data_IF_532376922063
#
_entry.id   IF_532376922063
#
_cell.length_a   1.000
_cell.length_b   1.000
_cell.length_c   1.000
_cell.angle_alpha   90.00
_cell.angle_beta   90.00
_cell.angle_gamma   90.00
#
_symmetry.space_group_name_H-M   'P 1'
#
loop_
_entity.id
_entity.type
_entity.pdbx_description
1 polymer ?
#
# COMPACT_ATOMS: atom_id res chain seq x y z
N UNK A 1 22.24 0.20 35.57
CA UNK A 1 22.54 0.10 34.39
C UNK A 1 23.92 0.28 34.28
N UNK A 2 24.40 -0.27 32.65
CA UNK A 2 25.66 -0.22 32.38
C UNK A 2 25.08 1.37 31.42
N UNK A 3 26.16 2.22 31.12
CA UNK A 3 25.67 3.11 30.41
C UNK A 3 27.35 3.05 29.19
N UNK A 4 27.85 2.09 29.04
CA UNK A 4 28.39 1.70 27.93
C UNK A 4 27.29 1.37 26.71
N UNK A 5 26.50 -0.01 27.26
CA UNK A 5 25.52 -0.38 26.88
C UNK A 5 24.53 0.68 25.95
N UNK A 6 24.05 1.35 27.11
CA UNK A 6 23.40 2.63 26.74
C UNK A 6 23.70 3.10 25.42
N UNK A 7 25.29 4.02 25.57
CA UNK A 7 25.88 4.58 24.80
C UNK A 7 25.74 3.47 23.57
N UNK A 8 26.04 2.47 23.29
CA UNK A 8 26.08 1.67 22.19
C UNK A 8 24.69 1.79 21.73
N UNK A 9 23.67 1.72 22.12
CA UNK A 9 22.28 1.32 21.99
C UNK A 9 22.20 3.02 21.15
N UNK A 10 22.11 3.81 21.93
CA UNK A 10 22.32 5.43 21.17
C UNK A 10 23.24 5.69 20.08
N UNK A 11 23.69 5.01 19.63
CA UNK A 11 24.91 5.21 18.24
C UNK A 11 24.27 4.21 17.39
N UNK A 12 23.80 2.83 17.65
CA UNK A 12 22.79 2.32 16.65
C UNK A 12 21.83 2.63 16.47
N UNK A 13 20.97 3.70 17.34
CA UNK A 13 19.81 4.58 17.02
C UNK A 13 20.32 5.93 16.00
N UNK A 14 20.76 6.29 16.28
CA UNK A 14 21.57 7.14 15.36
C UNK A 14 21.99 6.87 14.17
N UNK A 15 22.82 5.25 13.80
CA UNK A 15 22.82 4.89 12.43
C UNK A 15 21.73 4.46 11.62
N UNK A 16 20.48 3.92 12.72
CA UNK A 16 19.13 3.47 11.98
C UNK A 16 18.43 4.49 11.60
N UNK A 17 18.49 5.65 12.35
CA UNK A 17 16.98 6.12 12.20
C UNK A 17 17.68 7.79 11.89
N UNK A 18 18.92 8.20 12.65
CA UNK A 18 19.41 9.53 12.37
C UNK A 18 19.65 9.98 10.53
N UNK A 19 19.19 9.29 10.03
CA UNK A 19 19.06 9.46 8.38
C UNK A 19 17.38 9.97 7.68
N UNK A 20 16.67 10.17 9.32
CA UNK A 20 15.07 10.34 8.90
C UNK A 20 15.09 11.59 8.76
N UNK A 21 14.44 12.37 7.68
CA UNK A 21 14.02 13.49 7.71
C UNK A 21 13.24 14.21 8.88
N UNK A 22 13.87 15.67 9.79
CA UNK A 22 13.21 15.88 10.91
C UNK A 22 13.42 15.45 11.79
N UNK A 23 14.00 14.42 12.04
CA UNK A 23 14.55 13.24 13.07
C UNK A 23 16.11 13.56 13.42
N UNK A 24 16.35 13.88 15.20
CA UNK A 24 17.57 13.87 15.52
C UNK A 24 17.72 12.97 16.50
N UNK A 25 19.04 12.60 16.86
CA UNK A 25 19.69 12.01 17.80
C UNK A 25 20.43 12.23 18.35
N UNK A 26 21.13 12.56 19.42
CA UNK A 26 22.69 13.24 19.96
C UNK A 26 23.37 12.23 19.01
N UNK A 27 25.20 12.95 18.96
CA UNK A 27 25.86 12.07 19.03
C UNK A 27 26.61 11.73 20.02
N UNK A 28 27.31 10.18 20.17
CA UNK A 28 27.58 9.86 21.58
C UNK A 28 29.30 9.79 21.51
N UNK A 29 30.17 10.17 22.43
CA UNK A 29 31.10 10.79 22.82
C UNK A 29 31.87 9.30 23.46
N UNK A 30 31.52 8.28 22.67
CA UNK A 30 31.57 6.98 23.54
C UNK A 30 33.27 6.93 24.35
N UNK A 31 34.15 7.46 23.69
CA UNK A 31 35.48 7.50 24.56
C UNK A 31 35.82 8.22 25.77
N UNK A 32 34.37 8.67 26.07
CA UNK A 32 34.76 10.15 27.18
C UNK A 32 33.27 8.78 27.81
N UNK A 33 32.58 8.05 27.69
CA UNK A 33 31.27 7.57 28.27
C UNK A 33 31.80 6.75 28.86
N UNK A 34 31.94 6.11 30.34
CA UNK A 34 31.97 5.56 31.35
C UNK A 34 31.23 4.30 31.55
N UNK A 35 30.09 3.67 32.33
CA UNK A 35 29.55 2.66 33.00
C UNK A 35 28.42 3.91 33.93
N UNK A 36 29.21 4.76 34.72
CA UNK A 36 28.43 5.59 35.09
C UNK A 36 28.35 7.01 34.93
N UNK A 37 28.79 7.17 33.37
CA UNK A 37 28.91 8.76 32.94
C UNK A 37 28.34 8.21 31.38
N UNK A 38 27.20 9.24 31.22
CA UNK A 38 26.98 9.05 29.75
C UNK A 38 27.14 9.95 29.25
N UNK A 39 28.12 10.45 27.93
CA UNK A 39 28.41 11.96 27.47
C UNK A 39 27.95 11.96 26.07
N UNK A 40 27.09 12.90 25.42
CA UNK A 40 26.49 12.99 24.41
C UNK A 40 26.33 14.72 23.80
N UNK A 41 26.15 14.73 22.64
CA UNK A 41 26.10 16.11 21.97
C UNK A 41 24.71 16.77 23.24
N UNK A 42 24.98 17.85 22.95
CA UNK A 42 24.06 18.99 23.55
C UNK A 42 22.69 19.24 22.74
N UNK A 43 21.84 18.82 23.21
CA UNK A 43 21.04 19.32 22.07
C UNK A 43 19.88 20.37 22.83
N UNK A 44 19.87 21.81 22.47
CA UNK A 44 18.76 22.69 23.18
C UNK A 44 17.39 22.36 22.37
N UNK A 45 16.32 22.82 22.56
CA UNK A 45 14.96 22.52 22.41
C UNK A 45 13.61 22.87 23.48
N UNK A 46 12.63 22.81 22.97
CA UNK A 46 11.37 22.66 24.24
C UNK A 46 11.03 20.82 24.11
N UNK A 47 10.69 20.66 25.27
CA UNK A 47 9.62 19.31 25.72
C UNK A 47 8.94 19.46 24.13
N UNK A 48 8.45 17.86 23.80
CA UNK A 48 7.39 18.20 22.88
C UNK A 48 5.97 17.74 23.35
N UNK A 49 6.14 17.33 24.96
CA UNK A 49 5.14 17.56 25.81
C UNK A 49 4.21 18.98 26.05
N UNK A 50 5.22 20.08 25.65
CA UNK A 50 4.76 21.67 25.97
C UNK A 50 4.17 22.05 25.05
N UNK A 51 4.90 21.87 23.87
CA UNK A 51 4.65 22.48 22.41
C UNK A 51 3.49 21.83 21.61
N UNK A 52 2.37 22.36 21.25
CA UNK A 52 1.61 21.79 20.01
C UNK A 52 1.71 21.48 18.98
N UNK A 53 2.75 20.90 18.41
CA UNK A 53 3.13 20.50 17.29
C UNK A 53 2.73 19.15 16.78
N UNK A 54 1.82 18.96 16.03
CA UNK A 54 1.13 18.04 15.76
C UNK A 54 1.83 17.10 14.11
N UNK A 55 2.78 17.81 13.97
CA UNK A 55 3.48 17.53 12.93
C UNK A 55 5.05 16.64 13.40
N UNK A 56 5.76 16.89 14.27
CA UNK A 56 6.42 16.32 15.03
C UNK A 56 6.08 15.33 16.03
N UNK A 57 4.85 15.31 16.36
CA UNK A 57 3.88 13.95 16.75
C UNK A 57 4.14 12.95 15.52
N UNK A 58 3.58 13.28 14.24
CA UNK A 58 3.53 12.53 13.46
C UNK A 58 4.82 12.26 13.15
N UNK A 59 5.94 13.08 12.76
CA UNK A 59 7.54 12.58 12.54
C UNK A 59 7.98 10.92 13.76
N UNK A 60 7.52 11.33 14.80
CA UNK A 60 7.65 10.15 16.06
C UNK A 60 7.20 9.50 15.99
N UNK A 61 5.48 9.76 15.20
CA UNK A 61 4.95 8.27 15.16
C UNK A 61 5.66 7.45 14.37
N UNK A 62 6.12 7.99 12.78
CA UNK A 62 6.72 7.61 11.84
C UNK A 62 8.49 6.96 12.14
N UNK A 63 9.26 7.63 12.83
CA UNK A 63 10.15 6.86 13.20
C UNK A 63 9.91 5.80 14.18
N UNK A 64 8.68 5.71 15.17
CA UNK A 64 8.46 5.00 15.89
C UNK A 64 8.00 3.69 15.55
N UNK A 65 7.14 3.63 14.14
CA UNK A 65 6.66 2.52 13.12
C UNK A 65 7.98 2.13 12.62
N UNK A 66 9.26 2.82 12.31
CA UNK A 66 10.41 2.09 11.32
C UNK A 66 10.81 1.66 12.71
N UNK A 67 11.38 1.96 13.83
CA UNK A 67 12.03 1.44 14.86
C UNK A 67 11.68 0.07 14.96
N UNK A 68 10.15 -0.07 14.82
CA UNK A 68 9.57 -1.14 15.72
C UNK A 68 8.93 -2.17 14.37
N UNK A 69 8.78 -1.78 13.11
CA UNK A 69 8.71 -2.71 12.05
C UNK A 69 9.43 -2.99 10.98
N UNK A 70 10.51 -1.99 10.65
CA UNK A 70 12.14 -1.29 9.85
C UNK A 70 13.03 -2.41 10.57
N UNK A 71 13.01 -2.12 11.57
CA UNK A 71 14.37 -2.44 12.32
C UNK A 71 14.20 -3.07 13.42
N UNK A 72 13.03 -3.71 13.89
CA UNK A 72 13.16 -4.85 14.94
C UNK A 72 13.29 -4.29 16.39
N UNK A 73 13.24 -2.73 17.20
CA UNK A 73 13.46 -2.56 18.15
C UNK A 73 12.54 -1.53 18.47
N UNK A 74 11.97 -0.99 19.72
CA UNK A 74 11.09 -0.61 20.22
C UNK A 74 11.58 0.21 21.45
N UNK A 75 11.21 1.57 21.72
CA UNK A 75 11.28 2.21 23.30
C UNK A 75 10.18 1.18 24.30
N UNK A 76 10.50 0.92 24.62
CA UNK A 76 10.03 0.11 26.05
C UNK A 76 9.53 0.61 27.29
N UNK A 77 10.34 1.87 27.16
CA UNK A 77 9.88 3.00 28.23
C UNK A 77 9.95 4.55 27.93
N UNK A 78 8.88 4.75 27.26
CA UNK A 78 8.85 6.21 26.25
C UNK A 78 8.43 7.02 27.03
N UNK A 79 9.62 8.05 27.75
CA UNK A 79 8.97 8.79 28.71
C UNK A 79 9.10 10.47 28.10
N UNK A 80 7.60 10.77 28.42
CA UNK A 80 7.50 12.62 27.07
C UNK A 80 8.43 13.41 27.08
N UNK A 81 8.94 13.41 28.66
CA UNK A 81 10.42 14.53 28.62
C UNK A 81 11.80 13.96 28.01
N UNK A 82 12.22 12.85 27.29
CA UNK A 82 13.31 12.23 26.61
C UNK A 82 12.76 12.76 24.87
N UNK A 83 11.55 13.43 24.14
CA UNK A 83 11.19 13.85 23.03
C UNK A 83 11.24 15.85 23.18
N UNK A 84 12.62 16.23 22.89
CA UNK A 84 12.16 17.77 22.48
C UNK A 84 12.30 17.76 21.07
N UNK A 85 11.38 19.24 20.73
CA UNK A 85 11.33 19.49 19.40
C UNK A 85 12.66 20.47 19.70
N UNK A 86 13.37 21.02 18.51
CA UNK A 86 14.74 21.91 18.16
C UNK A 86 14.20 22.98 17.89
N UNK A 87 15.28 23.91 18.19
CA UNK A 87 14.81 25.37 17.64
C UNK A 87 14.92 25.56 15.79
N UNK A 88 15.83 24.72 15.48
CA UNK A 88 15.77 23.95 13.74
C UNK A 88 13.59 23.50 13.49
N UNK A 89 13.50 22.99 14.35
CA UNK A 89 12.24 22.39 13.96
C UNK A 89 11.70 20.53 13.60
N UNK A 90 12.99 20.20 14.52
CA UNK A 90 13.33 18.75 14.25
C UNK A 90 13.01 18.01 15.62
N UNK A 91 12.76 16.92 15.78
CA UNK A 91 12.35 16.19 17.01
C UNK A 91 13.42 15.24 17.08
N UNK A 92 13.89 15.53 18.60
CA UNK A 92 14.96 14.97 19.00
C UNK A 92 14.68 13.99 20.16
N UNK A 93 15.24 13.07 20.28
CA UNK A 93 15.17 11.73 21.13
C UNK A 93 17.04 11.73 21.93
N UNK A 94 16.17 11.76 23.18
CA UNK A 94 17.88 11.84 23.94
C UNK A 94 18.09 10.95 25.08
N UNK A 95 17.03 10.04 24.68
CA UNK A 95 17.40 8.56 25.70
C UNK A 95 17.12 7.33 24.70
N UNK A 96 17.76 6.45 25.50
CA UNK A 96 17.56 4.86 24.31
C UNK A 96 17.71 3.72 25.46
N UNK A 97 17.02 4.22 26.96
CA UNK A 97 17.29 3.41 27.94
C UNK A 97 16.91 2.13 28.26
N UNK A 98 15.81 1.79 27.11
CA UNK A 98 14.81 0.67 27.11
C UNK A 98 14.43 0.34 26.26
N UNK A 99 15.09 -0.27 25.37
CA UNK A 99 14.83 -0.84 23.41
C UNK A 99 14.31 -2.78 24.24
N UNK A 100 13.50 -2.61 23.35
CA UNK A 100 13.06 -4.07 23.36
C UNK A 100 13.33 -4.12 21.97
N UNK A 101 13.17 -5.55 21.43
CA UNK A 101 13.38 -6.46 19.83
C UNK A 101 12.22 -6.52 19.78
N UNK A 102 11.93 -6.40 19.04
CA UNK A 102 10.41 -7.20 17.63
C UNK A 102 10.56 -8.04 16.43
N UNK A 103 10.52 -9.12 16.95
CA UNK A 103 11.04 -10.40 16.03
C UNK A 103 10.55 -10.42 14.59
N UNK A 104 11.36 -10.79 13.88
CA UNK A 104 10.65 -10.69 12.14
C UNK A 104 9.04 -11.08 12.18
N UNK A 105 8.72 -12.36 12.75
CA UNK A 105 7.45 -12.83 12.53
C UNK A 105 6.32 -12.36 13.19
N UNK A 106 6.87 -11.83 13.97
CA UNK A 106 5.65 -10.80 14.52
C UNK A 106 5.74 -9.50 14.25
N UNK A 107 6.63 -8.91 13.22
CA UNK A 107 6.95 -7.85 12.82
C UNK A 107 5.47 -7.76 11.20
N UNK A 108 5.85 -8.79 10.59
CA UNK A 108 5.33 -9.28 9.56
C UNK A 108 3.63 -9.46 9.87
N UNK A 109 3.39 -10.56 11.20
CA UNK A 109 2.27 -10.99 10.98
C UNK A 109 1.25 -9.23 11.58
N UNK A 110 2.22 -8.66 12.24
CA UNK A 110 1.19 -7.39 12.46
C UNK A 110 0.69 -6.62 11.41
N UNK A 111 2.01 -6.32 10.36
CA UNK A 111 1.91 -5.75 9.38
C UNK A 111 0.18 -6.74 8.55
N UNK A 112 0.65 -7.69 8.41
CA UNK A 112 -1.13 -8.19 8.18
C UNK A 112 -1.81 -7.96 8.66
N UNK A 113 -2.38 -7.90 9.77
CA UNK A 113 -3.33 -7.80 10.91
C UNK A 113 -3.94 -6.32 10.82
N UNK A 114 -3.19 -5.46 10.09
CA UNK A 114 -3.29 -4.33 10.14
C UNK A 114 -3.95 -3.87 8.36
N UNK A 115 -3.66 -4.68 7.60
CA UNK A 115 -4.14 -4.97 6.20
C UNK A 115 -5.40 -5.49 6.19
N UNK A 116 -5.68 -6.85 6.90
CA UNK A 116 -6.81 -7.84 7.80
C UNK A 116 -8.48 -6.33 8.10
N UNK A 117 -7.47 -6.07 8.87
CA UNK A 117 -8.56 -4.61 9.41
C UNK A 117 -9.03 -3.63 8.83
N UNK A 118 -8.19 -3.00 8.29
CA UNK A 118 -8.40 -2.19 6.54
C UNK A 118 -9.05 -2.39 5.71
N UNK A 119 -8.61 -4.20 5.36
CA UNK A 119 -9.70 -4.44 4.20
C UNK A 119 -11.35 -5.05 4.87
N UNK A 120 -11.30 -4.91 6.40
CA UNK A 120 -12.47 -5.61 6.96
C UNK A 120 -12.20 -6.85 6.60
N UNK A 121 -11.62 -7.62 6.71
CA UNK A 121 -11.32 -9.24 6.86
C UNK A 121 -10.72 -9.56 8.19
N UNK A 122 -12.17 -9.92 8.96
CA UNK A 122 -12.42 -10.09 9.87
C UNK A 122 -11.80 -11.51 10.36
N UNK A 123 -12.23 -12.70 9.49
CA UNK A 123 -12.00 -13.66 9.39
C UNK A 123 -10.42 -13.79 9.47
N UNK A 124 -9.58 -13.18 8.59
CA UNK A 124 -8.02 -13.43 8.38
C UNK A 124 -7.49 -12.14 9.79
N UNK A 125 -7.79 -11.43 10.42
CA UNK A 125 -7.75 -10.83 11.14
C UNK A 125 -7.83 -11.67 12.53
N UNK A 126 -8.76 -12.25 12.49
CA UNK A 126 -8.92 -13.32 13.93
C UNK A 126 -7.50 -14.58 13.94
N UNK A 127 -7.12 -14.71 12.96
CA UNK A 127 -6.21 -16.11 12.65
C UNK A 127 -4.89 -15.34 12.91
N UNK A 128 -4.59 -13.72 13.17
CA UNK A 128 -3.47 -13.18 12.98
C UNK A 128 -3.28 -13.00 14.28
N UNK A 129 -4.54 -12.40 15.05
CA UNK A 129 -4.73 -12.51 16.74
C UNK A 129 -3.81 -13.46 17.29
N UNK A 130 -4.69 -14.88 17.11
CA UNK A 130 -4.14 -16.30 17.30
C UNK A 130 -2.68 -15.87 17.16
N UNK A 131 -2.24 -16.06 16.06
CA UNK A 131 -0.72 -15.44 15.31
C UNK A 131 0.70 -14.66 15.99
N UNK A 132 -0.06 -13.87 16.12
CA UNK A 132 0.71 -13.43 17.38
C UNK A 132 0.78 -13.28 18.65
N UNK A 133 -0.27 -14.59 18.87
CA UNK A 133 -0.16 -14.50 20.33
C UNK A 133 -1.14 -13.28 21.67
N UNK A 134 -2.35 -12.88 20.92
CA UNK A 134 -3.10 -12.05 21.56
C UNK A 134 -4.40 -12.92 21.98
N UNK A 135 -4.84 -14.07 21.30
CA UNK A 135 -5.60 -14.85 21.30
C UNK A 135 -5.28 -15.96 21.41
N UNK A 136 -5.71 -17.00 22.41
CA UNK A 136 -5.27 -18.57 22.84
C UNK A 136 -5.90 -19.25 21.54
N UNK A 137 -4.60 -20.44 21.21
CA UNK A 137 -5.31 -21.27 19.89
C UNK A 137 -6.48 -21.96 19.92
N UNK A 138 -6.77 -21.99 21.39
CA UNK A 138 -8.03 -22.63 21.39
C UNK A 138 -9.44 -21.92 21.31
N UNK A 139 -9.19 -20.08 21.01
CA UNK A 139 -10.24 -19.26 20.84
C UNK A 139 -11.54 -20.05 20.17
N UNK A 140 -12.85 -19.89 20.12
CA UNK A 140 -13.36 -20.66 18.89
C UNK A 140 -13.62 -19.36 17.99
N UNK A 141 -13.27 -19.61 16.49
CA UNK A 141 -12.84 -18.36 15.35
C UNK A 141 -14.26 -17.92 15.37
N UNK A 142 -15.42 -18.59 14.89
CA UNK A 142 -16.88 -17.91 15.24
C UNK A 142 -16.58 -16.57 16.45
N UNK A 143 -16.61 -17.19 17.37
CA UNK A 143 -17.13 -16.23 18.26
C UNK A 143 -16.21 -14.45 18.20
N UNK A 144 -14.76 -15.49 17.98
CA UNK A 144 -13.52 -13.78 17.79
C UNK A 144 -13.98 -13.51 16.66
N UNK A 145 -14.16 -14.00 15.64
CA UNK A 145 -14.52 -13.25 14.38
C UNK A 145 -15.81 -11.96 14.52
N UNK A 146 -16.50 -12.74 15.29
CA UNK A 146 -18.31 -11.74 15.55
C UNK A 146 -17.50 -10.89 16.80
N UNK A 147 -17.04 -11.16 17.38
CA UNK A 147 -16.74 -10.03 18.73
C UNK A 147 -15.91 -8.88 17.76
N UNK A 148 -14.75 -9.17 16.97
CA UNK A 148 -13.61 -8.48 16.57
C UNK A 148 -14.65 -7.65 14.88
N UNK A 149 -15.34 -8.25 14.61
CA UNK A 149 -16.63 -7.95 13.65
C UNK A 149 -17.12 -6.73 14.40
N UNK A 150 -18.03 -6.61 16.14
CA UNK A 150 -18.55 -6.08 16.48
C UNK A 150 -17.87 -4.80 16.72
N UNK A 151 -16.72 -4.60 16.98
CA UNK A 151 -15.70 -3.95 17.49
C UNK A 151 -14.88 -3.26 16.56
N UNK A 152 -14.69 -3.26 15.43
CA UNK A 152 -14.28 -2.48 14.55
C UNK A 152 -15.06 -2.53 13.43
N UNK A 153 -16.21 -3.33 12.83
CA UNK A 153 -17.43 -2.72 11.90
C UNK A 153 -17.21 -1.60 11.31
N UNK A 154 -18.09 -0.75 13.21
CA UNK A 154 -18.25 0.48 13.02
C UNK A 154 -17.32 1.57 13.02
N UNK A 155 -16.07 1.14 13.44
CA UNK A 155 -14.70 2.00 13.47
C UNK A 155 -14.36 1.92 12.25
N UNK A 156 -14.10 0.55 11.08
CA UNK A 156 -13.66 1.19 10.00
C UNK A 156 -15.10 1.30 9.27
N UNK A 157 -15.98 1.39 9.15
CA UNK A 157 -17.36 1.76 8.86
C UNK A 157 -17.56 3.89 8.49
N UNK A 158 -16.74 4.29 9.41
CA UNK A 158 -16.33 5.34 9.81
C UNK A 158 -15.41 6.14 9.06
N UNK A 159 -14.59 5.00 8.72
CA UNK A 159 -12.78 4.97 8.01
C UNK A 159 -12.09 4.19 8.64
N UNK A 160 -10.88 3.63 7.88
CA UNK A 160 -9.94 3.12 9.16
C UNK A 160 -9.25 3.69 9.89
N UNK A 161 -9.65 5.55 9.81
CA UNK A 161 -8.97 6.70 10.32
C UNK A 161 -9.58 6.56 12.11
N UNK A 162 -10.39 5.72 12.20
CA UNK A 162 -11.09 5.41 13.98
C UNK A 162 -10.40 4.83 14.87
N UNK A 163 -9.52 3.84 14.19
CA UNK A 163 -9.20 2.59 14.68
C UNK A 163 -7.88 2.96 15.84
N UNK A 164 -7.65 2.93 17.09
CA UNK A 164 -6.44 3.22 18.30
C UNK A 164 -6.11 2.10 17.89
N UNK A 165 -4.46 2.86 18.03
CA UNK A 165 -3.26 1.69 17.89
C UNK A 165 -3.13 0.50 19.31
N UNK A 166 -3.73 0.78 20.42
CA UNK A 166 -3.95 0.15 21.63
C UNK A 166 -4.63 -0.97 21.59
N UNK A 167 -6.17 -0.63 21.15
CA UNK A 167 -7.12 -1.49 20.71
C UNK A 167 -6.95 -2.52 20.02
N UNK A 168 -5.70 -2.52 18.93
CA UNK A 168 -5.18 -4.09 18.35
C UNK A 168 -3.73 -4.33 18.89
N UNK A 169 -3.80 -3.77 19.81
CA UNK A 169 -2.11 -4.83 20.37
C UNK A 169 -2.46 -4.80 21.52
N UNK A 170 -3.55 -4.14 22.56
CA UNK A 170 -3.44 -4.89 24.08
C UNK A 170 -2.41 -4.40 24.86
N UNK A 171 -1.60 -5.87 25.65
CA UNK A 171 -0.88 -5.50 26.61
C UNK A 171 0.61 -4.99 25.53
N UNK A 172 1.05 -4.93 24.58
CA UNK A 172 1.65 -4.18 23.63
C UNK A 172 2.00 -2.47 23.78
N UNK A 173 0.14 -2.54 24.22
CA UNK A 173 0.14 -0.76 24.10
C UNK A 173 1.04 0.13 25.09
N UNK A 174 2.06 -1.00 25.86
CA UNK A 174 3.13 0.17 26.31
C UNK A 174 4.40 0.06 25.98
N UNK A 175 3.84 0.63 24.64
CA UNK A 175 5.30 1.11 23.36
C UNK A 175 5.25 2.99 23.24
N UNK A 176 6.06 3.02 22.70
CA UNK A 176 5.90 4.64 22.32
C UNK A 176 5.15 5.44 21.47
N UNK A 177 4.74 4.32 21.07
CA UNK A 177 3.30 4.58 20.07
C UNK A 177 2.03 5.07 20.83
N UNK A 178 1.77 4.77 22.27
CA UNK A 178 0.78 4.63 22.48
C UNK A 178 1.29 6.64 23.32
N UNK A 179 2.59 6.14 24.09
CA UNK A 179 2.49 7.49 24.46
C UNK A 179 2.48 8.82 23.37
N UNK A 180 2.77 9.09 22.07
CA UNK A 180 2.38 9.75 20.85
C UNK A 180 1.26 10.08 20.83
N UNK A 181 0.59 8.55 20.68
CA UNK A 181 -0.76 8.79 20.52
C UNK A 181 -1.62 9.39 22.20
N UNK A 182 -1.37 9.53 23.43
CA UNK A 182 -1.46 10.35 24.54
C UNK A 182 -1.44 11.63 24.28
N UNK A 183 -0.17 11.95 23.73
CA UNK A 183 0.35 13.48 23.74
C UNK A 183 -0.47 14.27 22.38
N UNK A 184 -0.37 13.56 21.49
CA UNK A 184 -1.43 13.81 20.63
C UNK A 184 -3.20 13.78 20.89
N UNK A 185 -3.61 13.38 21.42
CA UNK A 185 -4.84 12.96 22.12
C UNK A 185 -5.56 14.26 22.57
N UNK A 186 -4.20 14.35 23.78
CA UNK A 186 -4.24 15.53 24.85
C UNK A 186 -4.39 17.27 23.75
N UNK A 187 -4.06 17.05 23.02
CA UNK A 187 -4.17 18.48 21.89
C UNK A 187 -5.31 18.15 20.78
N UNK A 188 -5.41 16.93 20.36
CA UNK A 188 -6.52 17.17 19.13
C UNK A 188 -7.39 15.74 19.74
N UNK A 189 -8.67 15.75 20.10
CA UNK A 189 -9.23 14.56 20.38
C UNK A 189 -9.60 13.34 19.64
N UNK A 190 -9.42 13.76 18.28
CA UNK A 190 -9.78 13.04 17.12
C UNK A 190 -8.64 12.36 16.47
N UNK A 191 -7.36 12.19 17.02
CA UNK A 191 -6.07 11.63 16.29
C UNK A 191 -6.25 10.28 16.65
N UNK A 192 -5.61 9.93 15.66
CA UNK A 192 -5.42 8.16 15.66
C UNK A 192 -4.24 7.52 15.37
N UNK A 193 -3.32 6.73 15.79
CA UNK A 193 -2.27 6.81 15.43
C UNK A 193 -2.28 5.75 14.00
N UNK A 194 -3.08 5.07 14.12
CA UNK A 194 -3.24 3.97 12.65
C UNK A 194 -3.84 4.75 11.55
N UNK A 195 -4.18 5.72 11.42
CA UNK A 195 -4.42 6.68 10.36
C UNK A 195 -3.27 7.28 10.41
N UNK A 196 -2.30 7.56 10.78
CA UNK A 196 -0.95 8.49 10.69
C UNK A 196 0.06 7.34 9.67
N UNK A 197 -0.31 6.10 10.24
CA UNK A 197 0.28 5.22 10.09
C UNK A 197 0.27 4.26 8.80
N UNK A 198 -1.13 4.51 8.48
CA UNK A 198 -1.71 3.38 7.18
C UNK A 198 -0.76 3.75 5.75
N UNK A 199 -0.32 4.96 5.05
CA UNK A 199 0.62 5.32 4.65
C UNK A 199 1.90 4.48 5.02
N UNK A 200 2.35 4.67 6.11
CA UNK A 200 3.67 3.85 5.99
C UNK A 200 3.67 2.41 6.26
N UNK A 201 2.52 1.46 6.23
CA UNK A 201 1.97 0.08 5.54
C UNK A 201 1.83 -0.09 4.43
N UNK A 202 0.76 0.97 3.74
CA UNK A 202 1.09 0.72 2.53
C UNK A 202 2.16 0.78 1.50
N UNK A 203 2.93 1.82 2.06
CA UNK A 203 4.26 1.49 1.47
C UNK A 203 5.17 0.69 1.76
N UNK A 204 5.39 -0.09 2.69
CA UNK A 204 6.63 -1.26 3.32
C UNK A 204 5.63 -2.51 3.04
N UNK A 205 3.89 -2.76 2.45
CA UNK A 205 3.62 -3.64 2.06
C UNK A 205 4.09 -3.94 0.43
N UNK A 206 3.76 -2.51 -0.49
CA UNK A 206 4.38 -2.56 -2.23
C UNK A 206 5.91 -3.11 -2.09
N UNK A 207 6.80 -2.43 -0.94
CA UNK A 207 7.92 -2.57 -1.14
C UNK A 207 8.82 -4.16 -0.58
N UNK A 208 8.07 -5.08 0.24
CA UNK A 208 7.92 -5.71 1.04
C UNK A 208 8.74 -6.77 -0.03
N UNK A 209 9.44 -7.63 0.47
CA UNK A 209 10.24 -8.42 -0.24
C UNK A 209 10.17 -9.79 0.14
N UNK A 210 9.69 -10.16 1.59
CA UNK A 210 9.49 -11.63 2.23
C UNK A 210 8.41 -11.95 1.56
N UNK A 211 8.51 -13.31 1.69
CA UNK A 211 7.58 -13.94 1.13
C UNK A 211 6.04 -14.06 2.09
N UNK A 212 5.76 -14.11 2.78
CA UNK A 212 4.47 -13.41 3.25
C UNK A 212 3.61 -12.43 3.05
N UNK A 213 4.56 -11.42 3.50
CA UNK A 213 3.73 -9.78 2.55
C UNK A 213 3.72 -9.51 1.53
N UNK A 214 4.03 -10.24 0.35
CA UNK A 214 3.56 -10.82 -1.39
C UNK A 214 2.50 -11.17 -0.79
N UNK A 215 2.29 -12.51 -0.12
CA UNK A 215 1.39 -13.41 -0.18
C UNK A 215 0.37 -12.49 0.26
N UNK A 216 0.43 -11.74 1.37
CA UNK A 216 -0.80 -10.71 2.10
C UNK A 216 -0.95 -9.51 1.14
N UNK A 217 0.34 -9.06 0.02
CA UNK A 217 -0.49 -8.18 -0.81
C UNK A 217 -1.47 -9.18 -2.10
N UNK A 218 -0.79 -10.23 -2.39
CA UNK A 218 -1.48 -11.01 -3.18
C UNK A 218 -2.77 -11.28 -2.66
N UNK A 219 -3.12 -11.58 -1.65
CA UNK A 219 -4.70 -11.62 -1.25
C UNK A 219 -5.46 -10.57 -1.09
N UNK A 220 -4.61 -9.69 -0.70
CA UNK A 220 -5.41 -8.56 -1.04
C UNK A 220 -5.62 -7.83 -2.24
N UNK A 221 -4.81 -8.04 -3.09
CA UNK A 221 -5.35 -8.00 -4.77
C UNK A 221 -6.09 -8.67 -5.52
N UNK A 222 -6.15 -10.17 -5.23
CA UNK A 222 -7.07 -11.19 -6.13
C UNK A 222 -8.02 -11.64 -4.81
N UNK A 223 -9.31 -11.44 -5.28
CA UNK A 223 -10.19 -12.40 -4.71
C UNK A 223 -10.55 -13.71 -4.52
N UNK A 224 -9.91 -14.50 -3.87
CA UNK A 224 -9.81 -15.97 -3.68
C UNK A 224 -11.13 -16.26 -4.22
N UNK A 225 -11.90 -16.86 -5.47
CA UNK A 225 -12.82 -17.78 -5.91
C UNK A 225 -12.30 -18.54 -6.65
N UNK A 226 -13.01 -19.85 -6.56
CA UNK A 226 -12.34 -21.17 -6.92
C UNK A 226 -11.82 -21.07 -8.46
N UNK A 227 -10.45 -21.39 -8.61
CA UNK A 227 -9.72 -21.72 -10.14
C UNK A 227 -9.02 -20.35 -10.52
N UNK A 228 -9.22 -19.00 -10.81
CA UNK A 228 -8.54 -18.36 -10.89
C UNK A 228 -8.96 -16.79 -10.26
N UNK A 229 -7.90 -16.01 -9.01
CA UNK A 229 -8.44 -14.88 -8.56
C UNK A 229 -8.64 -13.54 -8.90
N UNK A 230 -9.78 -12.99 -9.04
CA UNK A 230 -10.23 -11.88 -9.13
C UNK A 230 -9.45 -10.34 -9.42
N UNK A 231 -8.66 -9.92 -10.01
CA UNK A 231 -7.93 -8.75 -9.83
C UNK A 231 -9.18 -7.43 -9.18
N UNK A 232 -8.28 -6.96 -8.23
CA UNK A 232 -9.01 -6.05 -7.56
C UNK A 232 -8.39 -4.60 -7.86
N UNK A 233 -8.21 -3.90 -8.86
CA UNK A 233 -7.67 -2.72 -9.13
C UNK A 233 -7.70 -1.93 -8.17
N UNK A 234 -8.92 -1.87 -7.40
CA UNK A 234 -9.40 -0.22 -6.36
C UNK A 234 -8.11 -0.56 -5.54
N UNK A 235 -8.02 -1.57 -5.33
CA UNK A 235 -7.11 -1.53 -3.68
C UNK A 235 -5.63 -1.63 -4.02
N UNK A 236 -5.43 -2.09 -5.23
CA UNK A 236 -3.79 -1.08 -5.80
C UNK A 236 -3.87 0.05 -5.74
N UNK A 237 -5.04 0.60 -6.52
CA UNK A 237 -4.54 2.35 -6.45
C UNK A 237 -5.06 2.90 -4.87
N UNK A 238 -5.80 2.25 -4.20
CA UNK A 238 -6.01 2.05 -2.84
C UNK A 238 -5.10 2.67 -2.20
N UNK A 239 -3.99 1.36 -2.30
CA UNK A 239 -2.25 1.37 -1.72
C UNK A 239 -1.77 2.12 -2.05
N UNK A 240 -1.59 2.42 -3.55
CA UNK A 240 -0.81 3.34 -4.70
C UNK A 240 -0.58 4.66 -3.45
N UNK A 241 -2.33 5.32 -3.75
CA UNK A 241 -2.48 6.27 -3.12
C UNK A 241 -2.03 6.95 -2.27
N UNK A 242 -1.92 5.89 -0.87
CA UNK A 242 -1.94 5.73 0.35
C UNK A 242 -0.29 5.97 0.88
N UNK A 243 0.13 5.12 -0.54
CA UNK A 243 1.60 5.19 0.03
C UNK A 243 2.28 6.18 -0.33
N UNK A 244 1.43 7.00 -1.68
CA UNK A 244 2.06 8.06 -2.13
C UNK A 244 1.80 9.28 -1.13
N UNK A 245 0.34 9.27 -0.42
CA UNK A 245 0.47 10.43 0.52
C UNK A 245 1.47 10.66 1.41
N UNK A 246 2.64 9.89 1.93
CA UNK A 246 3.06 10.20 3.26
C UNK A 246 4.71 10.94 2.32
N UNK A 247 4.79 11.33 1.36
CA UNK A 247 5.70 11.94 0.17
C UNK A 247 4.88 13.11 -0.09
N UNK A 248 3.83 13.40 0.07
CA UNK A 248 3.33 14.71 -0.66
C UNK A 248 2.61 15.81 0.61
N UNK A 249 2.59 15.18 1.86
CA UNK A 249 2.30 16.47 2.83
C UNK A 249 3.66 17.29 3.38
N UNK A 250 4.92 16.36 2.81
CA UNK A 250 6.02 17.58 2.35
C UNK A 250 6.04 18.60 1.20
N UNK A 251 5.18 18.95 0.27
CA UNK A 251 5.18 19.34 -0.86
C UNK A 251 4.10 20.58 -0.66
N UNK A 252 2.81 20.38 0.06
CA UNK A 252 1.97 21.27 0.12
C UNK A 252 2.50 22.61 1.04
N UNK A 253 3.24 23.16 0.61
CA UNK A 253 3.37 24.72 0.91
C UNK A 253 3.14 25.70 0.11
N UNK A 254 2.53 24.93 -1.48
CA UNK A 254 2.23 25.59 -2.30
C UNK A 254 1.47 25.59 -2.51
N UNK A 255 0.36 26.15 -2.83
CA UNK A 255 -1.17 26.39 -3.97
C UNK A 255 -0.67 26.03 -4.91
N UNK A 256 -1.16 25.07 -6.06
CA UNK A 256 -1.32 25.51 -7.46
C UNK A 256 -1.88 24.04 -8.04
N UNK A 257 -3.46 23.63 -8.10
CA UNK A 257 -3.93 23.03 -9.55
C UNK A 257 -3.68 21.60 -9.92
N UNK A 258 -5.22 21.42 -9.79
CA UNK A 258 -5.46 19.72 -9.69
C UNK A 258 -4.85 18.80 -11.21
N UNK A 259 -4.13 19.61 -11.61
CA UNK A 259 -3.69 19.08 -13.13
C UNK A 259 -2.13 19.12 -13.25
N UNK A 260 -1.54 19.47 -11.77
CA UNK A 260 -0.21 19.29 -11.80
C UNK A 260 0.02 18.08 -10.74
N UNK A 261 -1.26 17.83 -9.60
CA UNK A 261 -1.31 16.43 -9.06
C UNK A 261 -1.06 14.85 -9.80
N UNK A 262 -1.99 15.08 -10.88
CA UNK A 262 -1.94 13.81 -11.61
C UNK A 262 -0.83 13.24 -12.52
N UNK A 263 -0.08 14.49 -12.65
CA UNK A 263 1.66 14.11 -13.45
C UNK A 263 1.95 14.34 -12.54
N UNK A 264 1.98 14.32 -11.15
CA UNK A 264 2.97 14.37 -9.90
C UNK A 264 2.86 12.56 -9.58
N UNK A 265 1.44 12.11 -9.34
CA UNK A 265 1.30 11.07 -9.51
C UNK A 265 1.85 9.84 -9.78
N UNK A 266 1.34 10.11 -11.40
CA UNK A 266 2.02 8.94 -12.19
C UNK A 266 3.37 9.22 -11.60
N UNK A 267 4.03 10.13 -12.29
CA UNK A 267 5.92 10.08 -12.16
C UNK A 267 6.45 9.55 -10.69
N UNK A 268 5.34 9.32 -9.75
CA UNK A 268 5.52 8.96 -8.41
C UNK A 268 5.83 7.55 -8.90
N UNK A 269 4.16 6.93 -9.49
CA UNK A 269 3.84 5.58 -9.32
C UNK A 269 4.92 4.76 -10.39
N UNK A 270 5.49 5.84 -11.81
CA UNK A 270 6.22 5.06 -12.45
C UNK A 270 7.79 4.92 -11.31
N UNK A 271 8.11 6.10 -11.41
CA UNK A 271 9.31 5.92 -10.50
C UNK A 271 9.44 4.64 -9.27
N UNK A 272 8.41 4.59 -8.63
CA UNK A 272 8.40 3.22 -7.41
C UNK A 272 8.57 1.96 -8.74
N UNK A 273 7.45 1.45 -9.41
CA UNK A 273 7.38 0.64 -10.15
C UNK A 273 8.46 0.11 -10.99
N UNK A 274 8.92 1.02 -11.39
CA UNK A 274 10.52 1.04 -12.44
C UNK A 274 11.75 0.65 -11.33
N UNK A 275 11.95 0.81 -9.97
CA UNK A 275 12.35 0.06 -9.17
C UNK A 275 12.73 -1.14 -8.73
N UNK A 276 13.61 -1.56 -8.54
CA UNK A 276 13.95 -3.43 -8.02
C UNK A 276 12.77 -3.00 -7.10
N UNK A 277 13.11 -2.23 -6.31
CA UNK A 277 11.91 -2.57 -4.90
C UNK A 277 10.41 -2.30 -5.46
N UNK A 278 10.24 -1.75 -6.97
CA UNK A 278 8.96 -1.93 -7.20
C UNK A 278 8.11 -3.23 -7.99
N UNK A 279 9.43 -4.14 -7.98
CA UNK A 279 9.42 -5.12 -8.96
C UNK A 279 8.12 -5.89 -8.65
N UNK A 280 7.81 -6.28 -7.77
CA UNK A 280 7.05 -7.33 -7.30
C UNK A 280 5.80 -6.65 -7.79
N UNK A 281 5.19 -5.17 -7.58
CA UNK A 281 3.99 -4.78 -7.96
C UNK A 281 4.15 -4.77 -9.63
N UNK A 282 5.00 -4.38 -10.24
CA UNK A 282 5.24 -4.27 -11.88
C UNK A 282 5.24 -5.79 -12.22
N UNK A 283 5.49 -6.74 -12.06
CA UNK A 283 4.70 -8.01 -12.06
C UNK A 283 3.53 -8.22 -12.16
N UNK A 284 3.02 -8.20 -11.23
CA UNK A 284 1.39 -8.09 -11.18
C UNK A 284 0.98 -7.03 -12.30
N UNK A 285 1.32 -5.96 -12.36
CA UNK A 285 0.46 -4.89 -13.12
C UNK A 285 1.11 -5.94 -14.78
N UNK A 286 2.17 -6.01 -15.22
CA UNK A 286 2.24 -6.88 -16.40
C UNK A 286 1.82 -7.80 -16.63
N UNK A 287 1.51 -8.31 -15.34
CA UNK A 287 0.59 -9.74 -15.87
C UNK A 287 -0.83 -9.34 -16.44
N UNK A 288 -1.96 -8.44 -15.69
CA UNK A 288 -2.42 -7.86 -15.28
C UNK A 288 -2.80 -7.42 -16.80
N UNK A 289 -2.00 -6.41 -17.49
CA UNK A 289 -2.05 -5.81 -18.52
C UNK A 289 -2.22 -6.75 -19.49
N UNK A 290 -1.10 -8.12 -19.69
CA UNK A 290 -1.24 -8.80 -20.97
C UNK A 290 -2.27 -9.71 -20.60
N UNK A 291 -3.47 -10.25 -19.84
CA UNK A 291 -4.84 -10.25 -19.66
C UNK A 291 -5.39 -9.88 -20.34
N UNK A 292 -5.46 -8.12 -19.70
CA UNK A 292 -6.34 -6.81 -20.79
C UNK A 292 -5.91 -6.84 -22.47
N UNK A 293 -5.10 -6.89 -22.42
CA UNK A 293 -4.50 -6.79 -24.12
C UNK A 293 -5.03 -8.06 -24.88
N UNK A 294 -4.79 -9.64 -24.13
CA UNK A 294 -5.24 -10.28 -24.93
C UNK A 294 -6.66 -10.27 -24.88
N UNK A 295 -7.49 -10.47 -23.91
CA UNK A 295 -8.97 -10.20 -24.34
C UNK A 295 -9.17 -9.24 -25.36
N UNK A 296 -8.98 -7.86 -25.44
CA UNK A 296 -9.14 -6.92 -26.37
C UNK A 296 -8.27 -7.34 -27.64
N UNK A 297 -7.31 -8.39 -27.87
CA UNK A 297 -7.42 -9.11 -29.02
C UNK A 297 -8.42 -10.13 -29.34
N UNK A 298 -8.95 -10.88 -28.67
CA UNK A 298 -9.88 -11.85 -28.96
C UNK A 298 -11.18 -10.96 -29.20
N UNK A 299 -11.93 -9.46 -28.31
CA UNK A 299 -12.77 -8.35 -28.97
C UNK A 299 -12.82 -8.15 -30.37
N UNK A 300 -11.94 -8.05 -30.46
CA UNK A 300 -11.19 -7.06 -32.13
C UNK A 300 -11.47 -8.38 -32.72
N UNK A 301 -10.71 -9.59 -32.82
CA UNK A 301 -10.85 -10.45 -33.52
C UNK A 301 -12.60 -11.20 -33.86
N UNK A 302 -13.39 -11.27 -32.66
CA UNK A 302 -14.69 -11.80 -32.85
C UNK A 302 -15.54 -10.39 -33.39
N UNK A 303 -14.87 -9.26 -33.29
CA UNK A 303 -15.69 -8.14 -34.30
C UNK A 303 -15.31 -8.16 -35.97
N UNK A 304 -14.07 -8.94 -36.15
CA UNK A 304 -13.51 -8.89 -37.73
C UNK A 304 -14.31 -10.18 -37.79
N UNK A 305 -14.41 -11.00 -37.48
CA UNK A 305 -15.31 -12.60 -37.55
C UNK A 305 -16.59 -12.02 -38.05
N UNK A 306 -17.24 -11.53 -36.88
CA UNK A 306 -18.76 -11.59 -37.03
C UNK A 306 -19.51 -10.25 -38.28
N UNK A 307 -18.44 -9.52 -38.27
CA UNK A 307 -18.57 -8.43 -39.74
C UNK A 307 -18.14 -9.62 -40.47
N UNK A 308 -17.20 -10.05 -40.63
CA UNK A 308 -17.05 -10.77 -42.35
C UNK A 308 -17.89 -11.90 -42.38
N UNK A 309 -18.33 -12.70 -41.69
CA UNK A 309 -19.75 -13.90 -41.61
C UNK A 309 -21.18 -13.26 -42.19
N UNK A 310 -21.35 -12.32 -41.80
CA UNK A 310 -22.66 -11.61 -41.93
C UNK A 310 -22.50 -11.75 -43.40
N UNK A 311 -21.82 -10.87 -43.91
CA UNK A 311 -21.64 -10.98 -45.37
C UNK A 311 -21.59 -12.43 -46.33
N UNK A 312 -21.90 -13.54 -45.47
CA UNK A 312 -21.53 -14.59 -46.08
C UNK A 312 -22.68 -15.91 -45.87
N UNK A 313 -23.45 -16.55 -47.11
CA UNK A 313 -24.53 -17.37 -46.98
C UNK A 313 -24.54 -18.10 -46.13
N UNK A 314 -23.50 -19.23 -46.07
CA UNK A 314 -23.25 -20.48 -45.42
C UNK A 314 -22.17 -20.61 -44.60
N UNK A 315 -21.41 -19.10 -43.53
CA UNK A 315 -20.49 -19.74 -42.52
C UNK A 315 -21.41 -20.54 -41.78
N UNK A 316 -20.88 -21.55 -40.87
CA UNK A 316 -20.61 -22.40 -39.79
C UNK A 316 -20.27 -21.52 -38.85
N UNK A 317 -20.92 -21.23 -37.76
CA UNK A 317 -21.06 -20.37 -36.35
C UNK A 317 -20.13 -20.95 -35.92
N UNK A 318 -18.52 -21.09 -35.79
CA UNK A 318 -17.61 -21.63 -35.45
C UNK A 318 -17.37 -20.28 -34.58
N UNK A 319 -17.52 -20.30 -33.19
CA UNK A 319 -17.23 -19.67 -32.18
C UNK A 319 -15.88 -19.48 -31.38
N UNK A 320 -14.69 -19.35 -32.38
CA UNK A 320 -12.93 -19.78 -31.67
C UNK A 320 -12.84 -18.41 -30.84
N UNK A 321 -13.26 -17.22 -31.25
CA UNK A 321 -13.80 -16.11 -30.42
C UNK A 321 -14.31 -15.63 -29.21
N UNK A 322 -15.00 -16.32 -29.06
CA UNK A 322 -15.87 -15.85 -28.43
C UNK A 322 -15.47 -15.42 -26.72
N UNK A 323 -16.04 -14.73 -26.20
CA UNK A 323 -15.14 -14.15 -24.94
C UNK A 323 -15.53 -15.04 -23.97
N UNK A 324 -14.80 -15.65 -22.97
CA UNK A 324 -15.56 -15.44 -21.71
C UNK A 324 -15.66 -14.54 -20.51
N UNK A 325 -16.75 -14.74 -19.39
CA UNK A 325 -16.75 -13.97 -18.60
C UNK A 325 -15.32 -13.51 -17.90
N UNK A 326 -14.68 -13.81 -18.11
CA UNK A 326 -13.37 -13.98 -17.33
C UNK A 326 -12.75 -12.56 -18.52
N UNK A 327 -12.82 -12.84 -19.51
CA UNK A 327 -12.20 -11.72 -21.00
C UNK A 327 -12.91 -10.68 -20.49
N UNK A 328 -14.30 -10.29 -20.41
CA UNK A 328 -14.94 -9.11 -19.61
C UNK A 328 -14.45 -8.21 -18.81
N UNK A 329 -14.08 -9.09 -17.79
CA UNK A 329 -13.48 -8.60 -16.51
C UNK A 329 -11.89 -8.13 -16.74
N UNK A 330 -11.14 -8.79 -17.57
CA UNK A 330 -9.83 -8.41 -18.05
C UNK A 330 -9.70 -7.27 -18.60
N UNK A 331 -10.81 -7.30 -19.89
CA UNK A 331 -10.72 -5.39 -20.01
C UNK A 331 -11.36 -4.60 -19.62
N UNK A 332 -12.57 -4.72 -18.70
CA UNK A 332 -12.38 -3.66 -17.57
C UNK A 332 -11.22 -3.43 -16.58
N UNK A 333 -10.36 -4.65 -16.17
CA UNK A 333 -8.90 -4.16 -15.45
C UNK A 333 -8.52 -3.33 -15.88
N UNK A 334 -8.03 -3.51 -17.33
CA UNK A 334 -7.51 -2.96 -18.33
C UNK A 334 -7.55 -1.47 -18.35
N UNK A 335 -8.83 -1.01 -18.48
CA UNK A 335 -9.28 0.23 -18.68
C UNK A 335 -9.05 0.80 -17.33
N UNK A 336 -9.50 0.07 -16.34
CA UNK A 336 -8.94 0.97 -15.11
C UNK A 336 -7.45 1.34 -14.69
N UNK A 337 -6.30 -0.10 -15.19
CA UNK A 337 -5.37 0.16 -15.30
C UNK A 337 -4.47 1.19 -16.48
N UNK A 338 -5.30 1.41 -17.32
CA UNK A 338 -4.90 2.80 -18.49
C UNK A 338 -5.44 3.82 -17.49
N UNK A 339 -7.00 4.04 -17.15
CA UNK A 339 -7.09 5.32 -16.70
C UNK A 339 -6.13 5.51 -15.16
N UNK A 340 -6.05 4.68 -14.36
CA UNK A 340 -4.73 4.81 -13.38
C UNK A 340 -3.22 5.80 -13.63
N UNK A 341 -2.96 5.22 -14.69
CA UNK A 341 -1.97 5.31 -15.94
C UNK A 341 -1.48 6.67 -16.40
N UNK A 342 -3.50 7.28 -16.74
CA UNK A 342 -3.11 8.55 -17.45
C UNK A 342 -3.28 9.74 -16.18
N UNK A 343 -3.44 9.35 -15.15
CA UNK A 343 -4.13 10.18 -13.94
C UNK A 343 -4.90 11.19 -13.73
N UNK A 344 -6.15 10.75 -14.95
CA UNK A 344 -7.53 10.91 -14.86
C UNK A 344 -7.98 10.18 -13.72
N UNK A 345 -8.15 11.03 -12.45
CA UNK A 345 -8.88 10.75 -10.85
C UNK A 345 -10.31 10.98 -11.51
N UNK A 346 -11.28 9.85 -10.81
CA UNK A 346 -12.72 10.13 -11.09
C UNK A 346 -13.23 11.17 -10.42
N UNK A 347 -13.30 12.27 -11.61
CA UNK A 347 -14.57 13.44 -11.29
C UNK A 347 -16.02 13.31 -10.73
N UNK A 348 -16.47 11.86 -11.27
CA UNK A 348 -17.43 10.88 -10.89
C UNK A 348 -18.09 10.98 -9.45
N UNK A 349 -18.04 11.92 -8.60
CA UNK A 349 -18.31 11.71 -7.33
C UNK A 349 -20.06 11.87 -7.39
N UNK A 350 -20.28 11.12 -7.19
CA UNK A 350 -22.04 10.47 -6.40
C UNK A 350 -23.05 9.17 -7.54
N UNK A 351 -23.03 9.16 -8.97
CA UNK A 351 -23.83 8.33 -9.54
C UNK A 351 -23.47 7.21 -10.20
N UNK A 352 -22.18 6.89 -9.98
CA UNK A 352 -21.95 5.49 -10.81
C UNK A 352 -21.46 4.48 -9.72
N UNK A 353 -21.20 4.82 -8.82
CA UNK A 353 -20.92 3.62 -7.73
C UNK A 353 -22.27 3.10 -7.05
N UNK A 354 -23.31 3.60 -7.34
CA UNK A 354 -25.01 3.23 -6.93
C UNK A 354 -25.01 1.87 -8.49
N UNK A 355 -24.53 2.26 -9.40
CA UNK A 355 -24.80 1.48 -10.47
C UNK A 355 -23.88 0.12 -10.69
N UNK A 356 -23.25 0.15 -10.12
CA UNK A 356 -21.93 -0.74 -9.93
C UNK A 356 -22.21 -1.80 -9.26
N UNK A 357 -22.16 -1.43 -7.82
CA UNK A 357 -23.04 -2.43 -7.20
C UNK A 357 -24.51 -3.15 -7.66
N UNK A 358 -25.31 -2.15 -8.07
CA UNK A 358 -26.47 -2.92 -8.51
C UNK A 358 -26.35 -3.59 -9.77
N UNK A 359 -25.41 -3.85 -10.67
CA UNK A 359 -25.25 -4.28 -11.85
C UNK A 359 -24.77 -6.18 -11.12
N UNK A 360 -25.05 -6.48 -10.32
CA UNK A 360 -25.36 -8.03 -9.97
C UNK A 360 -26.72 -8.43 -9.84
N UNK A 361 -27.67 -7.60 -9.78
CA UNK A 361 -28.82 -8.02 -10.11
C UNK A 361 -29.99 -7.78 -11.54
N UNK A 362 -29.17 -6.80 -12.75
CA UNK A 362 -29.69 -6.75 -13.50
C UNK A 362 -29.04 -6.95 -15.16
N UNK A 363 -29.60 -8.30 -15.58
CA UNK A 363 -28.84 -8.87 -16.99
C UNK A 363 -29.58 -7.78 -17.78
N UNK A 364 -28.43 -7.01 -18.11
CA UNK A 364 -28.20 -6.25 -19.38
C UNK A 364 -27.39 -7.40 -20.21
N UNK A 365 -27.27 -7.22 -21.69
CA UNK A 365 -27.14 -7.96 -22.69
C UNK A 365 -25.50 -8.11 -23.12
N UNK A 366 -24.68 -8.74 -22.89
CA UNK A 366 -22.93 -9.37 -22.65
C UNK A 366 -22.53 -8.32 -23.73
N UNK A 367 -22.84 -7.65 -24.87
CA UNK A 367 -22.62 -7.71 -25.73
C UNK A 367 -22.25 -6.05 -26.18
N UNK A 368 -23.10 -5.65 -25.49
CA UNK A 368 -23.16 -3.51 -25.60
C UNK A 368 -21.80 -3.48 -24.87
N UNK A 369 -21.64 -3.98 -23.16
CA UNK A 369 -20.45 -3.39 -22.49
C UNK A 369 -19.24 -3.82 -23.17
N UNK A 370 -18.60 -4.91 -23.67
CA UNK A 370 -17.98 -5.20 -23.83
C UNK A 370 -17.28 -3.97 -25.38
N UNK A 371 -18.65 -3.44 -26.12
CA UNK A 371 -18.69 -2.87 -27.31
C UNK A 371 -18.25 -1.56 -26.76
N UNK A 372 -18.16 -0.64 -25.87
CA UNK A 372 -18.39 0.24 -24.93
C UNK A 372 -16.64 0.40 -24.81
N UNK A 373 -16.75 -0.18 -23.87
CA UNK A 373 -15.49 -0.55 -23.58
C UNK A 373 -14.25 -0.59 -24.34
N UNK A 374 -14.75 -1.19 -26.01
CA UNK A 374 -13.01 -1.35 -26.71
C UNK A 374 -13.13 0.06 -27.56
N UNK A 375 -14.53 0.82 -27.58
CA UNK A 375 -14.53 2.08 -28.35
C UNK A 375 -13.53 3.20 -27.38
N UNK A 376 -14.12 3.35 -25.85
CA UNK A 376 -13.11 3.86 -24.89
C UNK A 376 -11.33 3.51 -25.19
N UNK A 377 -11.02 2.64 -25.14
CA UNK A 377 -9.32 1.57 -25.22
C UNK A 377 -8.68 2.36 -26.52
N UNK A 378 -9.84 2.85 -27.35
CA UNK A 378 -8.68 3.21 -28.75
C UNK A 378 -8.64 4.55 -28.84
N UNK A 379 -8.56 5.45 -27.71
CA UNK A 379 -8.11 6.38 -27.96
C UNK A 379 -6.58 6.90 -27.37
N UNK A 380 -6.12 6.92 -28.05
CA UNK A 380 -4.45 7.01 -28.32
C UNK A 380 -4.31 8.85 -27.16
N UNK A 381 -5.18 9.57 -27.18
CA UNK A 381 -4.95 10.85 -26.50
C UNK A 381 -5.29 10.09 -24.97
N UNK A 382 -5.29 9.07 -24.41
CA UNK A 382 -5.37 8.53 -22.72
C UNK A 382 -3.28 8.25 -22.80
N UNK A 383 -2.56 8.14 -23.39
CA UNK A 383 -1.28 7.99 -23.15
C UNK A 383 -0.24 8.77 -23.18
N UNK A 384 -0.97 10.32 -23.32
CA UNK A 384 -0.46 11.52 -23.77
C UNK A 384 0.43 11.65 -22.82
N UNK A 385 -0.04 11.86 -21.01
CA UNK A 385 0.41 12.27 -19.92
C UNK A 385 1.43 11.60 -19.53
N UNK A 386 1.44 10.24 -19.63
CA UNK A 386 2.48 9.21 -19.62
C UNK A 386 3.97 9.34 -20.37
N UNK A 387 3.40 9.64 -21.46
CA UNK A 387 4.61 9.93 -22.88
C UNK A 387 5.58 11.31 -22.12
N UNK A 388 4.68 12.34 -21.32
CA UNK A 388 5.27 13.93 -21.02
C UNK A 388 5.95 13.20 -19.62
N UNK A 389 5.79 12.44 -18.89
CA UNK A 389 6.95 11.81 -17.53
C UNK A 389 8.12 11.04 -17.91
N UNK A 390 7.72 10.11 -18.71
CA UNK A 390 9.10 9.45 -19.39
C UNK A 390 10.54 10.27 -19.21
N UNK A 391 10.37 11.51 -19.80
CA UNK A 391 11.88 12.10 -19.68
C UNK A 391 12.58 12.46 -18.30
N UNK A 392 11.57 12.98 -17.63
CA UNK A 392 12.18 13.20 -16.09
C UNK A 392 11.93 12.20 -15.07
N UNK A 393 12.20 11.12 -15.48
CA UNK A 393 12.32 9.82 -14.78
C UNK A 393 14.13 9.72 -14.80
N UNK A 394 14.87 8.94 -13.31
CA UNK A 394 15.66 8.25 -13.64
C UNK A 394 16.29 7.68 -14.52
N UNK A 395 17.53 8.10 -14.31
CA UNK A 395 18.24 7.08 -15.64
C UNK A 395 17.80 5.52 -15.82
N UNK A 396 18.26 5.06 -14.60
CA UNK A 396 18.16 3.34 -14.55
C UNK A 396 16.52 3.01 -14.49
N UNK A 397 15.69 3.88 -14.38
CA UNK A 397 14.07 3.39 -14.43
C UNK A 397 13.60 3.94 -16.00
N UNK A 398 14.38 4.32 -16.62
CA UNK A 398 14.21 4.95 -18.31
C UNK A 398 15.18 3.94 -18.58
N UNK A 399 16.36 3.15 -18.46
CA UNK A 399 16.69 1.51 -19.14
C UNK A 399 15.81 0.54 -18.42
N UNK A 400 14.61 0.60 -17.67
CA UNK A 400 13.86 -0.40 -16.77
C UNK A 400 12.84 -0.48 -18.08
N UNK A 401 12.26 1.08 -18.90
CA UNK A 401 11.58 1.48 -19.48
C UNK A 401 11.59 0.50 -20.84
N UNK A 402 12.71 0.07 -21.17
CA UNK A 402 13.08 -0.47 -22.43
C UNK A 402 13.05 -1.73 -22.43
N UNK A 403 12.93 -2.34 -21.31
CA UNK A 403 12.58 -3.86 -20.93
C UNK A 403 10.80 -4.37 -21.22
N UNK A 404 10.20 -3.16 -20.75
CA UNK A 404 8.66 -3.65 -20.28
C UNK A 404 8.62 -4.13 -21.38
N UNK A 405 8.49 -4.04 -22.90
CA UNK A 405 7.83 -4.45 -23.89
C UNK A 405 8.13 -5.68 -24.40
N UNK A 406 9.04 -6.23 -24.54
CA UNK A 406 9.90 -7.82 -24.04
C UNK A 406 9.07 -8.35 -23.12
N UNK A 407 8.90 -8.13 -21.70
CA UNK A 407 8.24 -8.67 -20.46
C UNK A 407 6.83 -8.91 -21.22
N UNK A 408 6.37 -7.66 -21.23
CA UNK A 408 4.95 -7.83 -21.51
C UNK A 408 4.63 -9.30 -22.69
N UNK A 409 5.24 -8.43 -23.89
CA UNK A 409 5.21 -9.56 -24.96
C UNK A 409 5.39 -10.72 -24.81
N UNK A 410 6.34 -11.41 -23.47
CA UNK A 410 6.25 -12.90 -23.54
C UNK A 410 5.41 -13.04 -22.42
N UNK A 411 4.73 -12.47 -21.52
CA UNK A 411 3.73 -12.97 -20.90
C UNK A 411 2.41 -12.68 -21.86
N UNK A 412 1.92 -11.61 -22.80
CA UNK A 412 0.84 -11.90 -23.87
C UNK A 412 1.36 -13.05 -25.08
N UNK A 413 2.33 -13.60 -25.51
CA UNK A 413 2.50 -14.73 -26.06
C UNK A 413 2.12 -16.05 -25.14
N UNK A 414 2.60 -16.11 -23.52
CA UNK A 414 2.60 -17.43 -23.43
C UNK A 414 0.87 -17.51 -23.24
N UNK A 415 0.71 -16.60 -22.59
CA UNK A 415 -1.25 -16.79 -22.91
C UNK A 415 -2.07 -16.67 -23.59
N UNK A 416 -1.99 -16.40 -24.88
CA UNK A 416 -2.23 -16.71 -25.99
C UNK A 416 -2.13 -18.53 -26.56
N UNK A 417 -0.38 -18.52 -26.20
CA UNK A 417 -0.57 -19.74 -26.21
C UNK A 417 -1.37 -21.18 -25.57
N UNK A 418 -1.06 -20.80 -23.83
CA UNK A 418 -2.54 -21.33 -22.96
C UNK A 418 -3.46 -21.24 -23.22
N UNK A 419 -3.80 -20.37 -23.83
CA UNK A 419 -5.80 -20.64 -24.16
C UNK A 419 -6.14 -21.31 -25.56
N UNK A 420 -4.56 -20.85 -26.76
CA UNK A 420 -5.00 -21.99 -27.61
C UNK A 420 -4.76 -23.29 -27.52
N UNK A 421 -4.35 -23.71 -26.44
CA UNK A 421 -4.25 -25.28 -26.03
C UNK A 421 -5.31 -25.36 -25.59
N UNK A 422 -5.77 -24.86 -24.64
CA UNK A 422 -7.18 -24.97 -24.13
C UNK A 422 -8.10 -25.14 -24.50
N UNK A 423 -8.53 -24.28 -25.84
CA UNK A 423 -9.67 -24.28 -26.45
C UNK A 423 -9.31 -25.45 -27.77
N UNK A 424 -8.13 -26.19 -27.80
CA UNK A 424 -7.74 -27.10 -28.89
C UNK A 424 -8.31 -28.63 -28.37
N UNK A 425 -7.76 -28.84 -26.93
CA UNK A 425 -8.14 -29.89 -26.06
C UNK A 425 -9.05 -30.07 -24.99
N UNK A 426 -10.28 -28.88 -25.24
CA UNK A 426 -11.15 -28.91 -24.31
C UNK A 426 -12.31 -28.76 -24.88
#
# INVERSE_FOLDING_TARGET
MDYCSLSHLIWLSRQLYGGLQDVCVPEMYLERSTRRVLIMEWVEGQKLSEVKDLYLIEVGVYCSFNQLLEYGFYHADPHPGNLLRTYDGKLAYLDFGMMGEFKQELRDGFIEACLHLVNRDFDALAKDFVTLGLLPPTAEKGAVTKALTDVFQNAVAKGVRNISFGDLLGNLGSTILAVLEGIAISFNPDYKVLSSTYPWIARKVLIGSSPQLRSSLEALLYKVNLQEGVFRIDRLESLLTESLRARMEKASDKRQTENTDSRVFIKQILSFTLTEKGAFVREILLQEFAKGLDALGLATMDRITSAATSSLPFSASFSFFAMADEDIVNLRTLRQLMLLLSGLQKNESSTLAVKDVNLYENGRTYSEDASLVIYQLASIQELLPILSVIPELPPESQQQLLHLPTDLAGKLVSRVAARTIRRIFI
#
